data_IF_984991039863
#
_entry.id   IF_984991039863
#
_cell.length_a   1.000
_cell.length_b   1.000
_cell.length_c   1.000
_cell.angle_alpha   90.00
_cell.angle_beta   90.00
_cell.angle_gamma   90.00
#
_symmetry.space_group_name_H-M   'P 1'
#
loop_
_entity.id
_entity.type
_entity.pdbx_description
1 polymer ?
#
# COMPACT_ATOMS: atom_id res chain seq x y z
N UNK A 1 -66.35 -21.06 -11.42
CA UNK A 1 -65.86 -19.99 -11.40
C UNK A 1 -64.68 -19.11 -11.52
N UNK A 2 -64.20 -18.63 -13.32
CA UNK A 2 -63.32 -18.14 -13.62
C UNK A 2 -62.98 -16.93 -12.94
N UNK A 3 -61.86 -17.19 -11.93
CA UNK A 3 -61.29 -15.85 -11.69
C UNK A 3 -60.86 -14.81 -12.45
N UNK A 4 -61.72 -14.30 -12.94
CA UNK A 4 -61.05 -12.65 -14.23
C UNK A 4 -60.50 -11.88 -13.48
N UNK A 5 -59.27 -11.87 -12.69
CA UNK A 5 -58.78 -10.88 -12.25
C UNK A 5 -58.29 -9.93 -13.37
N UNK A 6 -58.81 -8.77 -13.89
CA UNK A 6 -59.14 -8.02 -14.86
C UNK A 6 -58.09 -7.05 -14.43
N UNK A 7 -57.04 -6.67 -14.17
CA UNK A 7 -56.39 -6.10 -13.61
C UNK A 7 -56.55 -4.56 -14.10
N UNK A 8 -57.07 -3.42 -13.27
CA UNK A 8 -57.43 -2.05 -14.26
C UNK A 8 -56.00 -1.78 -14.49
N UNK A 9 -56.44 -1.13 -16.24
CA UNK A 9 -55.11 -0.99 -16.80
C UNK A 9 -54.47 0.45 -16.38
N UNK A 10 -55.56 1.19 -15.32
CA UNK A 10 -55.10 2.42 -14.47
C UNK A 10 -53.89 1.97 -13.33
N UNK A 11 -54.45 0.36 -12.37
CA UNK A 11 -53.47 0.62 -11.35
C UNK A 11 -52.05 -0.95 -12.36
N UNK A 12 -52.56 -1.29 -14.02
CA UNK A 12 -51.28 -1.73 -13.96
C UNK A 12 -49.95 -0.59 -14.43
N UNK A 13 -50.50 0.25 -14.81
CA UNK A 13 -49.66 1.72 -15.18
C UNK A 13 -48.82 2.22 -13.79
N UNK A 14 -49.92 2.47 -12.78
CA UNK A 14 -49.50 2.89 -11.91
C UNK A 14 -48.38 2.35 -11.36
N UNK A 15 -48.29 0.83 -10.90
CA UNK A 15 -47.33 -0.36 -10.20
C UNK A 15 -46.28 -0.44 -11.32
N UNK A 16 -45.94 0.20 -12.94
CA UNK A 16 -45.69 -0.10 -13.68
C UNK A 16 -44.27 1.13 -13.28
N UNK A 17 -44.38 2.00 -13.04
CA UNK A 17 -43.70 3.30 -12.02
C UNK A 17 -42.74 3.34 -11.22
N UNK A 18 -43.51 2.63 -10.48
CA UNK A 18 -43.23 2.25 -9.05
C UNK A 18 -42.11 1.10 -9.61
N UNK A 19 -42.40 0.07 -10.10
CA UNK A 19 -41.56 -0.76 -10.35
C UNK A 19 -40.04 -0.36 -11.03
N UNK A 20 -40.55 0.73 -11.88
CA UNK A 20 -39.01 1.34 -12.80
C UNK A 20 -38.45 1.72 -11.85
N UNK A 21 -39.01 2.70 -11.13
CA UNK A 21 -38.25 3.73 -9.76
C UNK A 21 -37.44 2.49 -8.90
N UNK A 22 -38.32 1.81 -8.23
CA UNK A 22 -37.46 0.42 -7.58
C UNK A 22 -36.19 -0.20 -8.05
N UNK A 23 -36.62 -0.53 -9.49
CA UNK A 23 -35.26 -1.28 -10.24
C UNK A 23 -34.45 0.03 -10.26
N UNK A 24 -34.73 1.02 -11.00
CA UNK A 24 -33.47 1.78 -10.95
C UNK A 24 -32.80 2.51 -9.85
N UNK A 25 -33.52 2.49 -8.92
CA UNK A 25 -32.89 2.51 -7.15
C UNK A 25 -31.77 1.41 -7.37
N UNK A 26 -32.59 -0.21 -7.31
CA UNK A 26 -31.69 -1.03 -6.85
C UNK A 26 -30.42 -1.26 -7.78
N UNK A 27 -30.53 -1.34 -9.24
CA UNK A 27 -29.79 -1.20 -10.19
C UNK A 27 -28.52 -0.06 -10.30
N UNK A 28 -29.22 1.09 -9.58
CA UNK A 28 -28.42 2.17 -9.11
C UNK A 28 -27.39 2.48 -8.26
N UNK A 29 -27.87 1.60 -6.84
CA UNK A 29 -26.97 1.24 -5.77
C UNK A 29 -26.18 -0.14 -6.28
N UNK A 30 -26.18 -0.69 -7.17
CA UNK A 30 -25.43 -2.00 -7.28
C UNK A 30 -24.39 -1.23 -8.19
N UNK A 31 -24.91 -0.55 -9.08
CA UNK A 31 -23.87 -0.47 -9.93
C UNK A 31 -23.20 0.81 -9.24
N UNK A 32 -23.28 1.52 -7.94
CA UNK A 32 -22.76 2.42 -6.87
C UNK A 32 -21.74 1.63 -6.31
N UNK A 33 -22.25 0.77 -5.49
CA UNK A 33 -21.22 -0.09 -4.76
C UNK A 33 -20.00 -1.04 -5.72
N UNK A 34 -20.39 -1.53 -6.86
CA UNK A 34 -19.17 -2.05 -7.41
C UNK A 34 -18.35 -1.24 -7.84
N UNK A 35 -18.56 0.14 -8.51
CA UNK A 35 -17.76 1.25 -8.90
C UNK A 35 -16.99 1.18 -8.04
N UNK A 36 -17.30 1.91 -6.67
CA UNK A 36 -17.05 2.34 -5.52
C UNK A 36 -16.00 1.20 -4.71
N UNK A 37 -15.93 -0.01 -4.56
CA UNK A 37 -15.13 -1.08 -4.10
C UNK A 37 -14.09 -0.97 -4.92
N UNK A 38 -14.45 -1.06 -6.57
CA UNK A 38 -13.52 -1.48 -7.80
C UNK A 38 -12.19 -0.64 -7.50
N UNK A 39 -12.68 0.84 -7.34
CA UNK A 39 -12.27 1.86 -7.16
C UNK A 39 -11.00 1.62 -6.12
N UNK A 40 -12.08 2.01 -4.76
CA UNK A 40 -11.22 2.02 -3.67
C UNK A 40 -9.82 0.70 -3.05
N UNK A 41 -10.33 -0.81 -3.81
CA UNK A 41 -9.93 -1.94 -4.13
C UNK A 41 -8.36 -1.50 -4.88
N UNK A 42 -8.66 -0.84 -5.96
CA UNK A 42 -7.74 -0.74 -6.92
C UNK A 42 -6.86 0.21 -6.35
N UNK A 43 -6.66 1.06 -6.06
CA UNK A 43 -5.93 2.07 -5.28
C UNK A 43 -5.72 1.77 -4.16
N UNK A 44 -6.32 1.13 -3.00
CA UNK A 44 -5.16 0.17 -1.74
C UNK A 44 -4.41 -0.74 -2.22
N UNK A 45 -4.63 -1.63 -3.30
CA UNK A 45 -3.87 -2.61 -4.04
C UNK A 45 -2.39 -1.90 -4.27
N UNK A 46 -2.65 -0.92 -5.52
CA UNK A 46 -1.73 -0.21 -6.07
C UNK A 46 -0.73 0.27 -4.79
N UNK A 47 -0.81 1.30 -3.74
CA UNK A 47 -0.49 1.70 -2.81
C UNK A 47 0.43 0.65 -1.95
N UNK A 48 -0.42 -0.51 -1.52
CA UNK A 48 0.11 -1.97 -0.76
C UNK A 48 1.56 -2.21 -1.83
N UNK A 49 1.18 -2.41 -2.63
CA UNK A 49 2.42 -2.92 -4.21
C UNK A 49 3.56 -2.01 -4.33
N UNK A 50 3.05 -1.12 -4.23
CA UNK A 50 4.47 0.54 -4.20
C UNK A 50 5.08 0.04 -3.07
N UNK A 51 4.53 0.12 -1.99
CA UNK A 51 5.42 0.15 -0.67
C UNK A 51 6.03 -0.84 -0.51
N UNK A 52 5.27 -2.14 -0.60
CA UNK A 52 6.08 -3.31 -0.40
C UNK A 52 7.24 -3.54 -1.21
N UNK A 53 6.98 -3.34 -2.74
CA UNK A 53 8.10 -3.13 -2.97
C UNK A 53 9.38 -1.80 -2.90
N UNK A 54 9.02 -1.05 -2.54
CA UNK A 54 9.89 -0.38 -1.97
C UNK A 54 10.99 -0.99 -1.40
N UNK A 55 10.36 -1.18 0.28
CA UNK A 55 10.70 -1.53 0.87
C UNK A 55 11.42 -3.22 0.56
N UNK A 56 11.18 -3.61 0.11
CA UNK A 56 12.31 -5.31 -0.42
C UNK A 56 13.09 -4.28 -1.29
N UNK A 57 13.26 -3.58 -2.27
CA UNK A 57 14.01 -2.91 -2.77
C UNK A 57 15.41 -2.46 -1.56
N UNK A 58 14.84 -1.41 -0.90
CA UNK A 58 16.11 -1.34 0.55
C UNK A 58 16.34 -2.41 1.28
N UNK A 59 15.62 -3.08 1.89
CA UNK A 59 16.27 -4.27 2.71
C UNK A 59 17.04 -4.90 1.88
N UNK A 60 17.01 -5.65 0.77
CA UNK A 60 17.94 -6.05 -0.30
C UNK A 60 19.52 -4.98 -0.46
N UNK A 61 19.51 -3.85 -0.28
CA UNK A 61 20.25 -2.99 -0.56
C UNK A 61 21.16 -2.88 0.97
N UNK A 62 20.80 -2.87 1.87
CA UNK A 62 20.95 -2.96 3.20
C UNK A 62 21.41 -4.19 3.35
N UNK A 63 20.97 -5.66 3.17
CA UNK A 63 21.51 -6.58 2.97
C UNK A 63 22.89 -6.60 2.29
N UNK A 64 22.99 -6.31 0.88
CA UNK A 64 24.33 -6.06 0.27
C UNK A 64 25.36 -5.50 1.36
N UNK A 65 25.33 -4.29 1.33
CA UNK A 65 26.13 -3.61 2.25
C UNK A 65 25.99 -4.25 4.00
N UNK A 66 25.61 -5.28 4.22
CA UNK A 66 25.53 -5.70 5.54
C UNK A 66 26.65 -7.09 4.76
N UNK A 67 26.81 -7.60 4.17
CA UNK A 67 28.04 -8.42 3.60
C UNK A 67 29.08 -7.97 3.15
N UNK A 68 28.89 -6.47 2.96
CA UNK A 68 30.27 -6.16 2.34
C UNK A 68 30.71 -6.00 3.54
N UNK A 69 30.18 -5.54 4.80
CA UNK A 69 30.09 -4.95 5.92
C UNK A 69 31.23 -6.04 7.21
N UNK A 70 30.57 -7.23 6.39
CA UNK A 70 31.04 -8.57 7.44
C UNK A 70 32.30 -9.15 6.82
N UNK A 71 33.00 -8.80 5.45
CA UNK A 71 33.88 -9.16 5.13
C UNK A 71 34.67 -8.06 4.77
N UNK A 72 34.90 -7.05 5.76
CA UNK A 72 35.53 -5.88 5.90
C UNK A 72 36.26 -5.77 7.71
N UNK A 73 36.70 -6.50 8.01
CA UNK A 73 37.14 -6.01 9.96
C UNK A 73 37.43 -4.53 10.23
N UNK A 74 36.95 -3.46 9.45
CA UNK A 74 36.91 -2.20 9.66
C UNK A 74 35.73 -1.42 9.75
N UNK A 75 34.70 -1.95 9.73
CA UNK A 75 33.59 -1.89 9.98
C UNK A 75 32.92 -0.78 10.96
N UNK A 76 32.44 0.66 10.53
CA UNK A 76 31.63 1.24 11.58
C UNK A 76 30.62 0.74 12.95
N UNK A 77 30.94 0.88 13.89
CA UNK A 77 29.82 0.07 14.91
C UNK A 77 28.44 1.06 14.45
N UNK A 78 28.55 2.27 14.32
CA UNK A 78 26.73 2.91 14.39
C UNK A 78 26.30 2.69 13.25
N UNK A 79 27.47 2.15 12.35
CA UNK A 79 26.52 2.13 10.96
C UNK A 79 25.84 0.44 10.48
N UNK A 80 26.78 -0.74 11.25
CA UNK A 80 26.39 -1.70 11.50
C UNK A 80 24.73 -1.90 12.07
N UNK A 81 24.83 -1.09 13.21
CA UNK A 81 23.59 -0.80 14.22
C UNK A 81 22.25 -0.23 13.13
N UNK A 82 22.72 0.91 12.39
CA UNK A 82 21.64 1.46 12.08
C UNK A 82 20.79 0.70 10.70
N UNK A 83 22.12 -0.29 9.93
CA UNK A 83 21.65 -1.06 9.12
C UNK A 83 20.71 -2.51 9.97
N UNK A 84 21.43 -3.10 10.69
CA UNK A 84 20.64 -4.06 11.83
C UNK A 84 18.81 -3.09 12.19
N UNK A 85 18.93 -2.09 12.45
CA UNK A 85 17.76 -1.51 12.73
C UNK A 85 17.07 -1.41 11.47
N UNK A 86 17.17 -0.73 10.24
CA UNK A 86 16.53 -0.80 8.91
C UNK A 86 16.02 -2.19 8.54
N UNK A 87 16.83 -3.31 8.79
CA UNK A 87 16.86 -4.86 8.26
C UNK A 87 15.51 -4.97 9.37
N UNK A 88 15.44 -4.91 10.52
CA UNK A 88 14.36 -5.50 11.55
C UNK A 88 13.00 -4.52 11.21
N UNK A 89 13.46 -3.33 10.65
CA UNK A 89 12.04 -2.70 10.23
C UNK A 89 11.41 -2.93 8.95
N UNK A 90 12.54 -3.40 8.17
CA UNK A 90 12.04 -4.19 6.84
C UNK A 90 11.17 -5.51 6.89
N UNK A 91 11.54 -5.90 7.72
CA UNK A 91 10.87 -7.78 7.66
C UNK A 91 9.87 -7.24 8.76
N UNK A 92 9.35 -6.21 9.77
CA UNK A 92 8.49 -6.15 10.79
C UNK A 92 7.80 -5.69 9.80
N UNK A 93 7.68 -4.49 8.85
CA UNK A 93 6.78 -3.93 7.52
C UNK A 93 6.04 -5.02 6.95
N UNK A 94 7.03 -6.40 6.15
CA UNK A 94 6.67 -7.24 5.72
C UNK A 94 5.26 -8.05 6.44
N UNK A 95 4.89 -8.30 7.60
CA UNK A 95 3.77 -8.68 8.22
C UNK A 95 2.94 -7.79 8.47
N UNK A 96 2.85 -6.73 8.50
CA UNK A 96 1.87 -5.29 8.36
C UNK A 96 0.72 -5.15 7.33
N UNK A 97 -0.28 -4.98 7.69
CA UNK A 97 -1.55 -5.04 6.91
C UNK A 97 -1.49 -3.02 6.48
N UNK A 98 -1.92 -3.10 5.21
CA UNK A 98 -1.29 -1.84 4.97
C UNK A 98 -2.47 -0.71 5.43
N UNK A 99 -3.35 -0.83 5.99
CA UNK A 99 -4.39 -0.09 7.09
C UNK A 99 -4.37 -0.09 8.38
N UNK A 100 -3.28 0.06 9.10
CA UNK A 100 -2.82 0.37 10.44
C UNK A 100 -2.27 1.95 10.49
N UNK A 101 -2.00 2.48 11.53
CA UNK A 101 -1.37 3.11 11.66
C UNK A 101 -0.08 3.20 11.69
N UNK A 102 0.58 1.92 11.97
CA UNK A 102 1.82 1.67 12.52
C UNK A 102 2.24 1.52 11.21
N UNK A 103 1.55 1.10 9.77
CA UNK A 103 2.12 0.75 8.67
C UNK A 103 3.04 2.08 8.09
N UNK A 104 2.07 3.28 8.25
CA UNK A 104 2.58 4.28 7.46
C UNK A 104 3.94 5.27 8.71
N UNK A 105 3.81 4.89 9.71
CA UNK A 105 4.74 5.28 10.77
C UNK A 105 6.18 4.46 10.59
N UNK A 106 6.14 3.07 10.50
CA UNK A 106 7.15 2.16 10.06
C UNK A 106 7.67 2.85 8.50
N UNK A 107 6.65 2.18 7.77
CA UNK A 107 7.43 3.03 6.46
C UNK A 107 8.05 4.66 5.95
N UNK A 108 7.72 5.59 7.07
CA UNK A 108 8.33 6.89 7.17
C UNK A 108 9.72 6.52 8.06
N UNK A 109 9.47 5.89 8.83
CA UNK A 109 10.79 5.16 9.98
C UNK A 109 11.97 4.89 8.78
N UNK A 110 11.47 3.84 8.25
CA UNK A 110 12.46 3.22 7.52
C UNK A 110 13.15 4.07 6.20
N UNK A 111 12.34 4.86 5.46
CA UNK A 111 12.67 5.48 4.69
C UNK A 111 13.84 6.78 4.96
N UNK A 112 13.53 7.50 6.40
CA UNK A 112 13.88 8.27 7.10
C UNK A 112 15.57 7.83 7.28
N UNK A 113 16.18 6.27 8.01
CA UNK A 113 16.39 6.11 8.22
C UNK A 113 17.78 5.70 6.76
N UNK A 114 16.99 4.89 6.25
CA UNK A 114 17.61 4.81 4.76
C UNK A 114 18.34 6.08 3.84
N UNK A 115 17.45 6.87 4.27
CA UNK A 115 18.11 8.76 3.83
C UNK A 115 19.48 8.88 4.45
N UNK A 116 19.36 8.49 5.72
CA UNK A 116 20.44 9.08 6.72
C UNK A 116 21.47 8.04 6.32
N UNK A 117 21.22 6.96 5.66
CA UNK A 117 22.55 5.93 5.85
C UNK A 117 23.32 6.29 4.11
N UNK A 118 21.99 6.30 3.60
CA UNK A 118 23.04 7.23 2.03
C UNK A 118 23.44 8.34 1.88
N UNK A 119 23.02 9.66 2.35
CA UNK A 119 23.57 10.34 2.35
C UNK A 119 24.73 10.78 3.52
N UNK A 120 24.37 9.67 4.70
CA UNK A 120 26.24 9.93 5.08
C UNK A 120 27.13 8.58 4.43
N UNK A 121 26.43 7.97 3.33
CA UNK A 121 27.93 7.42 2.85
C UNK A 121 28.13 8.15 1.69
N UNK A 122 27.40 9.19 0.96
CA UNK A 122 27.78 10.27 -0.25
C UNK A 122 29.29 11.01 0.40
N UNK A 123 29.19 11.93 1.54
CA UNK A 123 29.94 12.19 2.35
C UNK A 123 31.07 11.86 2.49
N UNK A 124 31.52 10.67 2.82
CA UNK A 124 32.63 9.91 3.00
C UNK A 124 33.23 9.67 1.73
N UNK A 125 32.96 9.67 0.69
CA UNK A 125 33.23 9.39 -0.89
C UNK A 125 33.68 10.45 -1.50
N UNK A 126 33.40 12.14 -1.16
CA UNK A 126 34.07 13.18 -1.43
C UNK A 126 35.12 13.61 -0.52
N UNK A 127 35.35 13.24 0.80
CA UNK A 127 36.97 12.74 1.13
C UNK A 127 38.14 12.47 1.09
N UNK A 128 37.91 10.72 0.21
CA UNK A 128 38.83 10.54 -0.61
C UNK A 128 39.52 10.93 -1.62
N UNK A 129 38.34 11.58 -2.53
CA UNK A 129 38.73 11.76 -3.78
C UNK A 129 39.30 13.00 -3.76
N UNK A 130 39.82 13.87 -2.73
CA UNK A 130 40.72 14.87 -2.63
C UNK A 130 42.10 14.99 -2.13
N UNK A 131 42.22 13.83 -1.65
CA UNK A 131 43.37 13.33 -1.04
C UNK A 131 44.51 13.00 -2.04
N UNK A 132 44.16 13.11 -3.62
CA UNK A 132 44.98 12.45 -4.59
C UNK A 132 46.07 13.67 -5.24
#
# INVERSE_FOLDING_TARGET
>A
MTNDTTIDPLDFASSLDERLIENGQQEGRQYGYQRGFRQGFNRGLDYAIENHREIAIIAAYCEHLQQSLNSTNDSNPRQKRLLNGILESCREFRTLVPNTPRYAELLASIRARHQHLTGSNNHTTEKTTLAF
#
